data_IF_497222941253
#
_entry.id   IF_497222941253
#
_cell.length_a   1.000
_cell.length_b   1.000
_cell.length_c   1.000
_cell.angle_alpha   90.00
_cell.angle_beta   90.00
_cell.angle_gamma   90.00
#
_symmetry.space_group_name_H-M   'P 1'
#
loop_
_entity.id
_entity.type
_entity.pdbx_description
1 polymer ?
#
# COMPACT_ATOMS: atom_id res chain seq x y z
N UNK A 1 -10.76 6.10 21.19
CA UNK A 1 -11.88 5.48 20.02
C UNK A 1 -12.31 6.22 19.21
N UNK A 2 -12.58 5.78 17.87
CA UNK A 2 -12.79 6.61 17.11
C UNK A 2 -14.17 6.57 16.76
N UNK A 3 -14.66 7.88 16.65
CA UNK A 3 -16.46 8.25 16.39
C UNK A 3 -16.87 7.77 15.20
N UNK A 4 -18.10 7.00 15.91
CA UNK A 4 -18.86 5.90 14.44
C UNK A 4 -19.21 7.19 12.94
N UNK A 5 -19.38 8.69 13.55
CA UNK A 5 -19.52 9.69 12.37
C UNK A 5 -18.07 9.49 11.32
N UNK A 6 -17.32 9.37 11.92
CA UNK A 6 -15.94 9.49 11.08
C UNK A 6 -15.92 8.77 10.16
N UNK A 7 -16.05 7.06 10.40
CA UNK A 7 -16.67 6.34 9.11
C UNK A 7 -17.31 6.80 7.66
N UNK A 8 -18.56 7.33 8.22
CA UNK A 8 -18.86 7.62 6.99
C UNK A 8 -18.85 8.43 6.06
N UNK A 9 -17.70 9.58 6.62
CA UNK A 9 -16.61 10.30 5.93
C UNK A 9 -15.38 9.49 5.40
N UNK A 10 -15.17 8.67 5.78
CA UNK A 10 -14.32 7.70 5.24
C UNK A 10 -13.87 6.82 4.08
N UNK A 11 -15.00 6.78 3.32
CA UNK A 11 -16.05 6.02 2.63
C UNK A 11 -15.88 6.67 1.20
N UNK A 12 -16.10 7.70 1.15
CA UNK A 12 -15.97 8.71 -0.16
C UNK A 12 -14.42 9.00 -0.36
N UNK A 13 -13.63 9.49 0.51
CA UNK A 13 -12.44 9.60 0.12
C UNK A 13 -11.38 7.82 -0.58
N UNK A 14 -12.09 7.08 0.86
CA UNK A 14 -11.34 5.61 0.67
C UNK A 14 -11.88 5.04 -0.80
N UNK A 15 -12.84 5.60 -1.50
CA UNK A 15 -13.09 5.22 -2.64
C UNK A 15 -12.95 6.03 -3.80
N UNK A 16 -12.49 7.55 -3.53
CA UNK A 16 -11.92 7.96 -4.32
C UNK A 16 -10.43 7.88 -4.85
N UNK A 17 -9.65 7.54 -3.43
CA UNK A 17 -8.15 7.58 -3.36
C UNK A 17 -8.33 6.01 -4.21
N UNK A 18 -8.76 5.06 -3.82
CA UNK A 18 -8.93 3.59 -4.61
C UNK A 18 -8.72 3.54 -6.17
N UNK A 19 -9.53 4.98 -6.42
CA UNK A 19 -9.75 4.86 -8.16
C UNK A 19 -8.76 5.65 -7.98
N UNK A 20 -8.38 6.75 -8.14
CA UNK A 20 -7.06 7.58 -8.70
C UNK A 20 -6.27 6.04 -8.85
N UNK A 21 -5.61 5.56 -7.89
CA UNK A 21 -4.63 4.43 -7.60
C UNK A 21 -4.79 3.33 -8.63
N UNK A 22 -5.99 2.55 -8.53
CA UNK A 22 -6.42 1.81 -9.76
C UNK A 22 -5.70 2.22 -11.14
N UNK A 23 -6.11 3.77 -11.21
CA UNK A 23 -5.97 4.65 -12.53
C UNK A 23 -4.70 4.04 -12.55
N UNK A 24 -3.77 4.95 -11.63
CA UNK A 24 -2.15 4.83 -11.72
C UNK A 24 -1.75 3.70 -11.88
N UNK A 25 -1.94 2.64 -11.55
CA UNK A 25 -1.41 1.31 -11.19
C UNK A 25 -0.12 0.81 -10.73
N UNK A 26 0.17 1.85 -10.05
CA UNK A 26 0.82 1.82 -9.05
C UNK A 26 0.25 1.18 -7.70
N UNK A 27 0.06 -0.11 -7.46
CA UNK A 27 -0.74 -1.16 -6.21
C UNK A 27 -0.46 0.11 -4.82
N UNK A 28 -0.88 0.97 -4.91
CA UNK A 28 -1.41 1.76 -3.43
C UNK A 28 -0.65 1.34 -2.22
N UNK A 29 0.44 0.06 -1.89
CA UNK A 29 -0.01 -0.47 -0.68
C UNK A 29 1.28 0.76 0.25
N UNK A 30 1.96 1.01 -0.67
CA UNK A 30 3.16 1.79 -0.16
C UNK A 30 2.87 3.38 0.80
N UNK A 31 1.29 3.63 -0.01
CA UNK A 31 0.78 5.06 0.39
C UNK A 31 -0.51 4.63 1.08
N UNK A 32 -0.85 3.25 1.61
CA UNK A 32 -2.42 3.41 2.42
C UNK A 32 -2.25 3.41 4.11
N UNK A 33 -0.61 3.24 4.51
CA UNK A 33 0.17 3.20 5.42
C UNK A 33 0.11 4.60 6.17
N UNK A 34 0.92 5.40 5.12
CA UNK A 34 0.97 7.01 5.67
C UNK A 34 -0.59 7.60 5.76
N UNK A 35 -1.73 7.26 4.59
CA UNK A 35 -2.74 8.21 4.64
C UNK A 35 -3.49 7.41 5.88
N UNK A 36 -3.60 6.14 6.25
CA UNK A 36 -4.30 5.79 7.47
C UNK A 36 -3.59 6.21 8.82
N UNK A 37 -2.21 6.29 8.68
CA UNK A 37 -1.94 6.85 9.84
C UNK A 37 -2.19 8.35 9.92
N UNK A 38 -1.73 9.19 8.60
CA UNK A 38 -1.44 10.68 8.72
C UNK A 38 -3.03 11.29 8.41
N UNK A 39 -3.57 10.65 8.02
CA UNK A 39 -5.57 11.18 7.80
C UNK A 39 -6.08 10.78 8.97
N UNK A 40 -6.00 9.67 8.86
CA UNK A 40 -7.41 8.36 10.04
C UNK A 40 -6.79 8.80 11.64
N UNK A 41 -5.37 8.98 11.72
CA UNK A 41 -4.64 9.08 12.97
C UNK A 41 -4.93 7.61 13.67
N UNK A 42 -4.91 5.94 13.31
CA UNK A 42 -4.86 4.63 13.23
C UNK A 42 -3.53 4.78 14.00
N UNK A 43 -3.50 3.70 14.91
CA UNK A 43 -1.68 2.88 15.57
C UNK A 43 -1.54 2.33 14.47
N UNK A 44 -0.15 2.98 13.85
CA UNK A 44 0.81 1.79 13.14
C UNK A 44 0.10 0.65 12.90
N UNK A 45 -0.11 -0.46 13.45
CA UNK A 45 0.04 -1.59 13.92
C UNK A 45 -1.25 -2.17 13.18
N UNK A 46 -2.54 -1.07 13.61
CA UNK A 46 -3.57 -1.45 13.13
C UNK A 46 -3.87 -0.81 11.23
N UNK A 47 -2.86 0.25 11.47
CA UNK A 47 -2.74 1.17 10.01
C UNK A 47 -1.85 -0.16 8.81
N UNK A 48 -1.11 -0.96 8.96
CA UNK A 48 -0.27 -1.72 8.40
C UNK A 48 -1.04 -3.16 8.06
N UNK A 49 -2.10 -3.45 9.14
CA UNK A 49 -3.07 -4.31 9.20
C UNK A 49 -3.85 -4.37 8.13
N UNK A 50 -4.67 -3.13 8.10
CA UNK A 50 -5.52 -2.18 7.36
C UNK A 50 -5.01 -2.43 5.66
N UNK A 51 -3.95 -1.86 5.63
CA UNK A 51 -3.50 -1.49 4.12
C UNK A 51 -2.78 -2.69 3.60
N UNK A 52 -2.84 -3.78 3.82
CA UNK A 52 -2.70 -5.36 3.65
C UNK A 52 -3.82 -5.62 2.82
N UNK A 53 -4.58 -5.80 4.00
CA UNK A 53 -6.34 -5.98 3.61
C UNK A 53 -6.99 -5.26 1.99
N UNK A 54 -6.45 -3.65 2.40
CA UNK A 54 -7.10 -2.79 0.84
C UNK A 54 -5.94 -3.36 -0.19
N UNK A 55 -4.41 -4.10 -0.32
CA UNK A 55 -4.18 -4.11 -1.48
C UNK A 55 -4.45 -5.50 -1.86
N UNK A 56 -4.91 -6.60 -0.96
CA UNK A 56 -5.61 -7.90 -1.18
C UNK A 56 -7.20 -7.99 -2.21
N UNK A 57 -7.83 -7.14 -1.73
CA UNK A 57 -8.97 -6.34 -1.88
C UNK A 57 -8.66 -5.65 -3.86
N UNK A 58 -7.79 -4.87 -3.69
CA UNK A 58 -7.20 -4.14 -5.27
C UNK A 58 -6.71 -5.43 -5.74
N UNK A 59 -5.67 -6.62 -5.39
CA UNK A 59 -5.24 -7.78 -6.25
C UNK A 59 -6.29 -8.03 -7.06
N UNK A 60 -7.27 -8.66 -6.48
CA UNK A 60 -8.29 -9.74 -6.76
C UNK A 60 -9.08 -9.19 -8.30
N UNK A 61 -9.46 -8.38 -8.33
CA UNK A 61 -9.75 -7.65 -10.14
C UNK A 61 -8.73 -6.78 -10.54
N UNK A 62 -7.22 -6.69 -10.19
CA UNK A 62 -6.58 -6.40 -10.56
C UNK A 62 -6.00 -7.60 -12.07
N UNK A 63 -5.92 -8.89 -11.56
CA UNK A 63 -5.56 -10.08 -11.99
C UNK A 63 -7.05 -10.29 -12.76
N UNK A 64 -7.84 -10.58 -12.41
CA UNK A 64 -8.99 -9.95 -13.36
C UNK A 64 -9.09 -9.63 -14.54
N UNK A 65 -9.19 -8.36 -14.32
CA UNK A 65 -8.85 -7.29 -15.53
C UNK A 65 -7.80 -7.69 -16.67
N UNK A 66 -6.88 -8.26 -15.76
CA UNK A 66 -5.22 -8.90 -16.52
C UNK A 66 -5.70 -10.31 -17.66
N UNK A 67 -6.55 -10.76 -16.79
CA UNK A 67 -6.98 -12.30 -17.32
C UNK A 67 -8.31 -11.91 -18.77
N UNK A 68 -9.00 -11.04 -18.17
CA UNK A 68 -9.93 -10.72 -19.74
C UNK A 68 -9.07 -9.77 -20.54
N UNK A 69 -8.17 -9.11 -20.33
CA UNK A 69 -7.56 -8.04 -21.43
C UNK A 69 -6.81 -8.05 -22.26
N UNK A 70 -5.54 -9.43 -22.27
CA UNK A 70 -4.67 -9.65 -23.41
C UNK A 70 -4.27 -11.03 -22.56
N UNK A 71 -3.55 -11.34 -23.44
CA UNK A 71 -2.60 -12.95 -23.52
C UNK A 71 -2.01 -12.55 -21.94
N UNK A 72 -2.19 -13.41 -20.90
CA UNK A 72 -1.47 -13.30 -19.78
C UNK A 72 -0.86 -14.31 -19.22
N UNK A 73 0.46 -14.00 -19.83
CA UNK A 73 1.69 -14.72 -19.95
C UNK A 73 2.35 -15.54 -17.87
N UNK A 74 1.19 -16.57 -18.36
CA UNK A 74 1.31 -17.48 -17.37
C UNK A 74 2.95 -17.83 -16.43
N UNK A 75 3.58 -18.00 -17.42
CA UNK A 75 5.42 -17.89 -16.86
C UNK A 75 5.82 -16.83 -15.70
N UNK A 76 5.54 -15.43 -16.87
CA UNK A 76 5.40 -14.26 -15.63
C UNK A 76 4.99 -14.52 -14.52
N UNK A 77 3.39 -14.64 -14.79
CA UNK A 77 2.58 -14.54 -13.28
C UNK A 77 3.01 -15.45 -12.61
N UNK A 78 3.31 -16.49 -12.75
CA UNK A 78 4.08 -17.23 -11.58
C UNK A 78 5.10 -17.47 -10.84
N UNK A 79 6.24 -16.61 -11.95
CA UNK A 79 7.23 -16.64 -11.27
C UNK A 79 7.72 -15.24 -10.69
N UNK A 80 6.53 -14.56 -10.85
CA UNK A 80 6.40 -13.21 -9.35
C UNK A 80 5.29 -13.91 -8.41
N UNK A 81 4.64 -14.49 -8.68
CA UNK A 81 3.71 -15.00 -7.75
C UNK A 81 4.66 -15.84 -6.71
N UNK A 82 5.86 -16.39 -7.24
CA UNK A 82 6.84 -17.63 -6.43
C UNK A 82 7.74 -16.38 -5.76
N UNK A 83 8.24 -15.74 -6.36
CA UNK A 83 8.99 -14.63 -5.50
C UNK A 83 8.44 -14.00 -4.62
N UNK A 84 7.19 -13.33 -4.90
CA UNK A 84 6.55 -12.60 -3.92
C UNK A 84 5.99 -13.32 -2.62
N UNK A 85 5.75 -15.02 -2.49
CA UNK A 85 5.52 -15.86 -1.68
C UNK A 85 6.91 -15.75 -0.81
N UNK A 86 7.92 -16.17 -1.62
CA UNK A 86 9.80 -16.38 -0.78
C UNK A 86 9.53 -14.82 -0.10
N UNK A 87 9.52 -14.02 -0.74
CA UNK A 87 9.54 -12.09 -0.15
C UNK A 87 9.05 -11.90 0.85
N UNK A 88 7.39 -12.47 0.62
CA UNK A 88 6.49 -12.33 1.96
C UNK A 88 7.02 -12.99 3.08
N UNK A 89 7.47 -14.69 3.03
CA UNK A 89 8.23 -15.40 4.07
C UNK A 89 9.42 -15.36 4.59
N UNK A 90 9.97 -14.44 3.94
CA UNK A 90 11.21 -13.89 5.01
C UNK A 90 11.04 -12.54 4.83
N UNK A 91 10.25 -11.84 4.42
CA UNK A 91 9.84 -10.56 5.49
C UNK A 91 9.08 -10.44 6.55
N UNK A 92 8.34 -11.53 6.80
CA UNK A 92 7.73 -11.77 8.00
C UNK A 92 8.63 -12.24 8.86
N UNK A 93 9.63 -13.28 8.76
CA UNK A 93 10.46 -13.94 9.56
C UNK A 93 11.39 -12.93 10.22
N UNK A 94 11.76 -11.92 9.32
CA UNK A 94 12.69 -10.51 9.56
C UNK A 94 11.98 -9.79 10.95
N UNK A 95 10.44 -9.48 10.20
CA UNK A 95 10.04 -8.56 10.70
C UNK A 95 9.67 -9.03 12.55
N UNK A 96 9.26 -10.19 12.87
CA UNK A 96 9.19 -11.15 14.33
C UNK A 96 10.41 -11.12 14.94
N UNK A 97 12.09 -10.86 13.93
CA UNK A 97 13.12 -10.94 14.96
C UNK A 97 13.40 -9.77 14.90
N UNK A 98 12.96 -8.47 14.66
CA UNK A 98 13.44 -7.22 14.75
C UNK A 98 12.46 -6.56 15.81
N UNK A 99 13.34 -5.63 16.86
CA UNK A 99 12.77 -5.07 17.58
C UNK A 99 11.47 -3.95 16.83
N UNK A 100 10.46 -4.03 17.61
CA UNK A 100 9.44 -3.11 16.98
C UNK A 100 9.79 -1.48 16.74
N UNK A 101 10.16 -0.83 17.47
CA UNK A 101 10.93 0.18 17.46
C UNK A 101 12.09 0.72 16.28
N UNK A 102 12.79 -0.42 16.02
CA UNK A 102 13.79 -0.35 14.54
C UNK A 102 12.38 -0.78 13.31
N UNK A 103 11.75 -1.04 13.54
CA UNK A 103 10.39 -1.17 12.13
C UNK A 103 9.79 0.08 12.37
N UNK A 104 9.90 0.69 13.16
CA UNK A 104 8.99 2.17 13.10
C UNK A 104 9.65 2.95 12.81
N UNK A 105 11.40 3.05 13.50
CA UNK A 105 12.28 4.27 12.72
C UNK A 105 12.21 3.88 10.91
N UNK A 106 12.59 2.45 10.58
CA UNK A 106 12.78 1.99 9.02
C UNK A 106 11.18 2.83 8.64
N UNK A 107 10.49 2.79 9.39
CA UNK A 107 9.17 3.08 8.23
C UNK A 107 8.85 4.84 8.25
N UNK A 108 9.20 5.82 9.57
CA UNK A 108 9.64 6.61 9.38
C UNK A 108 10.20 7.28 8.31
N UNK A 109 11.93 6.69 7.96
CA UNK A 109 12.80 7.03 6.95
C UNK A 109 12.33 6.81 5.65
N UNK A 110 11.42 5.87 5.52
CA UNK A 110 11.19 5.07 4.27
C UNK A 110 9.83 6.42 4.13
N UNK A 111 8.74 7.09 4.75
CA UNK A 111 7.98 7.85 4.70
C UNK A 111 8.82 9.41 4.58
N UNK A 112 9.91 9.50 4.98
CA UNK A 112 10.31 11.06 4.73
C UNK A 112 11.58 10.83 2.87
N UNK A 113 11.52 9.45 2.99
CA UNK A 113 12.00 9.59 1.24
C UNK A 113 10.81 9.55 0.81
N UNK A 114 9.91 9.12 0.70
CA UNK A 114 8.73 9.75 -0.12
C UNK A 114 8.25 10.43 -0.52
N UNK A 115 8.38 11.23 0.54
CA UNK A 115 7.67 12.73 0.90
C UNK A 115 9.07 13.99 0.33
N UNK A 116 10.25 13.52 0.37
CA UNK A 116 11.30 14.31 -0.57
C UNK A 116 11.33 13.76 -2.06
N UNK A 117 10.80 12.92 -2.44
CA UNK A 117 10.86 12.10 -3.90
C UNK A 117 10.01 13.17 -4.65
N UNK A 118 8.33 13.13 -3.62
CA UNK A 118 7.01 13.69 -3.99
C UNK A 118 7.24 15.11 -4.05
N UNK A 119 7.78 15.39 -3.28
CA UNK A 119 8.53 17.17 -3.14
C UNK A 119 9.20 17.36 -4.18
N UNK A 120 9.97 16.32 -4.73
CA UNK A 120 11.37 16.80 -6.03
C UNK A 120 10.49 17.02 -7.79
N UNK A 121 9.12 15.51 -7.53
CA UNK A 121 8.11 15.63 -8.17
C UNK A 121 7.46 16.87 -8.52
N UNK A 122 6.73 17.35 -7.79
CA UNK A 122 6.12 18.26 -7.60
C UNK A 122 6.94 19.63 -8.30
N UNK A 123 8.14 19.66 -7.69
CA UNK A 123 8.59 21.00 -8.03
C UNK A 123 9.18 20.93 -9.25
N UNK A 124 9.34 19.60 -10.11
CA UNK A 124 10.15 19.48 -11.18
C UNK A 124 9.06 19.68 -12.51
N UNK A 125 8.04 19.09 -12.36
CA UNK A 125 7.00 18.83 -13.27
C UNK A 125 6.01 20.46 -13.19
N UNK A 126 6.31 21.44 -12.46
CA UNK A 126 6.05 22.44 -12.33
C UNK A 126 6.90 23.98 -13.37
N UNK A 127 8.10 23.45 -13.57
CA UNK A 127 9.41 23.84 -13.86
C UNK A 127 9.22 23.58 -15.31
#
# INVERSE_FOLDING_TARGET
MPDKKAYFKIIPIALAAGFAFGILGVGGGFLYVPLLVLLFNFPLRIAIGTSLMIVFCNAVPGIIGKLLAVRFDFLIGVSVAIGAIAGSRIGTYLNKKIKPQIIRIIFIVLLAVIIIRVAIDLYSNFM
#
